data_IF_920689891295
#
_entry.id   IF_920689891295
#
_cell.length_a   1.000
_cell.length_b   1.000
_cell.length_c   1.000
_cell.angle_alpha   90.00
_cell.angle_beta   90.00
_cell.angle_gamma   90.00
#
_symmetry.space_group_name_H-M   'P 1'
#
loop_
_entity.id
_entity.type
_entity.pdbx_description
1 polymer ?
#
# COMPACT_ATOMS: atom_id res chain seq x y z
N UNK A 1 18.36 -50.22 -26.73
CA UNK A 1 17.41 -51.49 -25.24
C UNK A 1 18.24 -49.93 -23.90
N UNK A 2 16.94 -49.79 -23.08
CA UNK A 2 17.21 -49.05 -21.82
C UNK A 2 16.10 -48.02 -21.83
N UNK A 3 14.69 -48.75 -21.32
CA UNK A 3 13.60 -48.38 -20.76
C UNK A 3 14.01 -47.63 -19.51
N UNK A 4 14.17 -46.27 -19.46
CA UNK A 4 13.70 -45.54 -17.90
C UNK A 4 12.63 -45.26 -17.26
N UNK A 5 12.14 -45.97 -16.41
CA UNK A 5 10.86 -45.55 -15.48
C UNK A 5 10.90 -44.82 -15.21
N UNK A 6 9.54 -43.38 -16.04
CA UNK A 6 9.59 -42.85 -14.92
C UNK A 6 8.12 -42.85 -13.50
N UNK A 7 8.72 -42.78 -12.70
CA UNK A 7 7.72 -43.14 -11.51
C UNK A 7 6.59 -41.90 -11.52
N UNK A 8 5.30 -42.12 -11.62
CA UNK A 8 4.64 -40.99 -11.12
C UNK A 8 4.58 -40.34 -9.99
N UNK A 9 5.04 -39.59 -9.45
CA UNK A 9 4.57 -38.88 -8.04
C UNK A 9 3.35 -38.75 -8.01
N UNK A 10 2.26 -39.55 -6.82
CA UNK A 10 0.95 -38.86 -6.53
C UNK A 10 0.71 -37.79 -6.33
N UNK A 11 0.00 -36.93 -7.11
CA UNK A 11 -0.49 -35.64 -7.31
C UNK A 11 -0.85 -35.00 -5.55
N UNK A 12 0.23 -34.53 -5.29
CA UNK A 12 -0.18 -33.33 -4.12
C UNK A 12 -1.25 -32.18 -5.07
N UNK A 13 -2.03 -32.30 -4.92
CA UNK A 13 -3.26 -30.88 -5.36
C UNK A 13 -2.69 -30.22 -4.64
N UNK A 14 -1.95 -28.86 -4.95
CA UNK A 14 -2.03 -27.57 -4.04
C UNK A 14 -3.43 -27.02 -3.90
N UNK A 15 -3.48 -27.49 -2.55
CA UNK A 15 -5.34 -27.07 -1.70
C UNK A 15 -5.84 -25.38 -2.94
N UNK A 16 -6.61 -25.81 -3.06
CA UNK A 16 -7.98 -24.89 -3.49
C UNK A 16 -7.82 -23.32 -2.24
N UNK A 17 -7.95 -22.40 -3.14
CA UNK A 17 -8.03 -21.25 -1.62
C UNK A 17 -8.72 -21.47 -0.88
N UNK A 18 -10.17 -21.69 -1.11
CA UNK A 18 -11.31 -22.55 -0.22
C UNK A 18 -10.73 -23.42 0.84
N UNK A 19 -9.82 -24.61 0.78
CA UNK A 19 -9.38 -25.05 1.40
C UNK A 19 -8.56 -24.58 2.64
N UNK A 20 -7.59 -23.78 2.15
CA UNK A 20 -6.48 -22.62 2.91
C UNK A 20 -7.17 -21.80 3.69
N UNK A 21 -8.22 -21.41 3.90
CA UNK A 21 -9.53 -20.79 4.65
C UNK A 21 -10.09 -21.46 5.51
N UNK A 22 -10.82 -22.64 4.87
CA UNK A 22 -11.22 -23.41 5.67
C UNK A 22 -10.66 -24.37 7.22
N UNK A 23 -9.49 -24.13 6.64
CA UNK A 23 -7.97 -24.88 7.80
C UNK A 23 -8.00 -24.09 9.18
N UNK A 24 -7.72 -22.38 8.59
CA UNK A 24 -7.26 -21.62 9.56
C UNK A 24 -8.33 -21.14 10.32
N UNK A 25 -9.44 -20.83 10.05
CA UNK A 25 -10.67 -20.30 10.85
C UNK A 25 -11.37 -21.36 11.78
N UNK A 26 -10.45 -22.77 11.78
CA UNK A 26 -11.01 -23.14 13.54
C UNK A 26 -11.19 -22.69 14.74
N UNK A 27 -11.56 -21.80 15.18
CA UNK A 27 -12.32 -21.02 15.96
C UNK A 27 -12.80 -21.53 16.92
N UNK A 28 -12.41 -22.33 18.27
CA UNK A 28 -12.80 -22.63 19.32
C UNK A 28 -14.06 -22.30 20.23
N UNK A 29 -13.82 -21.06 19.93
CA UNK A 29 -14.12 -19.45 21.01
C UNK A 29 -15.22 -19.12 20.57
N UNK A 30 -16.04 -19.00 18.63
CA UNK A 30 -16.94 -18.35 18.71
C UNK A 30 -18.13 -19.66 18.61
N UNK A 31 -19.41 -18.75 19.06
CA UNK A 31 -20.82 -19.50 19.17
C UNK A 31 -20.89 -19.96 17.76
N UNK A 32 -21.48 -21.22 17.00
CA UNK A 32 -21.70 -21.34 16.00
C UNK A 32 -22.71 -21.00 15.24
N UNK A 33 -23.38 -19.74 15.73
CA UNK A 33 -23.73 -18.84 15.09
C UNK A 33 -23.11 -18.02 14.20
N UNK A 34 -21.98 -17.51 15.41
CA UNK A 34 -20.86 -16.10 14.59
C UNK A 34 -20.22 -17.07 13.47
N UNK A 35 -19.68 -18.21 13.83
CA UNK A 35 -19.08 -18.86 13.22
C UNK A 35 -19.70 -19.47 11.69
N UNK A 36 -20.58 -19.31 11.23
CA UNK A 36 -21.77 -19.59 10.72
C UNK A 36 -21.95 -18.38 9.62
N UNK A 37 -22.11 -17.35 10.35
CA UNK A 37 -21.91 -15.91 9.48
C UNK A 37 -20.94 -15.16 8.68
N UNK A 38 -19.53 -15.85 9.71
CA UNK A 38 -18.43 -15.55 8.97
C UNK A 38 -17.85 -16.54 8.27
N UNK A 39 -18.60 -18.05 8.08
CA UNK A 39 -18.55 -18.78 7.10
C UNK A 39 -19.02 -18.21 5.91
N UNK A 40 -19.97 -17.94 5.86
CA UNK A 40 -21.15 -17.36 4.75
C UNK A 40 -20.80 -16.19 4.30
N UNK A 41 -20.14 -15.59 4.87
CA UNK A 41 -19.49 -13.95 3.88
C UNK A 41 -17.90 -14.59 3.37
N UNK A 42 -17.58 -15.25 4.37
CA UNK A 42 -15.88 -16.02 3.46
C UNK A 42 -16.00 -16.61 2.04
N UNK A 43 -17.18 -17.31 1.95
CA UNK A 43 -17.28 -18.16 0.42
C UNK A 43 -17.67 -16.75 -0.70
N UNK A 44 -18.48 -15.78 -0.55
CA UNK A 44 -18.32 -15.28 -1.62
C UNK A 44 -17.07 -14.19 -1.39
N UNK A 45 -16.69 -13.78 -0.44
CA UNK A 45 -15.14 -13.04 -0.41
C UNK A 45 -14.36 -13.68 -1.43
N UNK A 46 -13.84 -15.12 -0.87
CA UNK A 46 -13.08 -15.77 -1.79
C UNK A 46 -13.31 -15.79 -3.55
N UNK A 47 -14.24 -15.43 -4.13
CA UNK A 47 -14.88 -15.62 -4.96
C UNK A 47 -14.65 -13.81 -5.50
N UNK A 48 -15.22 -13.34 -4.62
CA UNK A 48 -14.61 -11.91 -4.85
C UNK A 48 -12.83 -11.58 -4.70
N UNK A 49 -12.22 -11.95 -4.39
CA UNK A 49 -10.89 -11.44 -4.02
C UNK A 49 -10.14 -12.30 -5.35
N UNK A 50 -10.64 -13.24 -5.86
CA UNK A 50 -10.05 -14.26 -7.26
C UNK A 50 -10.62 -12.75 -8.86
N UNK A 51 -11.48 -12.53 -8.26
CA UNK A 51 -12.73 -11.72 -9.39
C UNK A 51 -11.70 -10.06 -9.07
N UNK A 52 -10.75 -9.55 -7.61
CA UNK A 52 -10.03 -8.49 -7.77
C UNK A 52 -8.60 -8.99 -8.20
N UNK A 53 -8.53 -9.80 -8.12
CA UNK A 53 -6.85 -10.59 -8.46
C UNK A 53 -6.65 -10.27 -10.07
N UNK A 54 -7.49 -11.44 -10.81
CA UNK A 54 -7.78 -11.09 -12.50
C UNK A 54 -7.98 -9.79 -12.54
N UNK A 55 -8.56 -9.13 -12.33
CA UNK A 55 -9.11 -7.35 -13.24
C UNK A 55 -7.21 -6.45 -12.21
N UNK A 56 -6.86 -6.98 -11.41
CA UNK A 56 -5.75 -6.21 -11.06
C UNK A 56 -4.90 -6.71 -12.02
N UNK A 57 -4.51 -7.98 -12.45
CA UNK A 57 -3.34 -8.48 -13.20
C UNK A 57 -3.75 -7.90 -14.78
N UNK A 58 -5.02 -8.10 -15.09
CA UNK A 58 -5.30 -7.77 -16.31
C UNK A 58 -4.86 -6.03 -16.41
N UNK A 59 -5.25 -4.91 -15.67
CA UNK A 59 -4.67 -3.46 -15.17
C UNK A 59 -3.02 -3.48 -15.14
N UNK A 60 -2.39 -4.65 -14.70
CA UNK A 60 -0.75 -4.54 -14.61
C UNK A 60 -0.23 -4.85 -16.22
N UNK A 61 -1.26 -5.56 -17.16
CA UNK A 61 -0.88 -6.16 -18.47
C UNK A 61 -1.08 -4.93 -19.17
N UNK A 62 -2.21 -4.90 -18.93
CA UNK A 62 -2.80 -3.71 -20.24
C UNK A 62 -1.64 -2.04 -19.98
N UNK A 63 -1.27 -1.65 -18.83
CA UNK A 63 -0.55 -0.55 -18.44
C UNK A 63 0.88 -0.79 -19.11
N UNK A 64 1.16 -1.83 -18.87
CA UNK A 64 2.66 -2.50 -19.38
C UNK A 64 2.49 -2.54 -21.14
N UNK A 65 1.66 -3.03 -21.28
CA UNK A 65 1.48 -3.19 -22.61
C UNK A 65 1.50 -1.48 -23.83
N UNK A 66 0.93 -0.68 -23.01
CA UNK A 66 0.00 0.92 -23.68
C UNK A 66 1.21 1.47 -23.54
N UNK A 67 1.86 1.81 -22.34
CA UNK A 67 2.65 2.75 -21.57
C UNK A 67 4.43 2.33 -22.18
N UNK A 68 5.50 3.07 -22.70
CA UNK A 68 6.50 2.98 -23.02
C UNK A 68 7.49 2.52 -21.86
N UNK A 69 6.82 3.49 -20.71
CA UNK A 69 8.12 3.66 -19.34
C UNK A 69 7.36 4.01 -18.53
N UNK A 70 6.76 2.81 -18.23
CA UNK A 70 5.99 3.13 -16.62
C UNK A 70 6.55 2.20 -15.55
N UNK A 71 6.42 3.12 -13.95
CA UNK A 71 6.92 2.61 -13.02
C UNK A 71 6.68 2.05 -11.64
N UNK A 72 6.27 1.33 -11.00
CA UNK A 72 5.29 1.11 -9.95
C UNK A 72 6.42 2.24 -8.98
N UNK A 73 5.25 2.78 -7.99
CA UNK A 73 5.39 3.44 -6.81
C UNK A 73 5.36 2.26 -5.72
N UNK A 74 6.42 2.49 -4.67
CA UNK A 74 6.66 1.25 -3.93
C UNK A 74 7.12 1.83 -2.48
N UNK A 75 5.95 2.25 -1.78
CA UNK A 75 6.07 2.68 -0.68
C UNK A 75 6.24 1.93 0.31
N UNK A 76 6.43 0.92 0.58
CA UNK A 76 6.71 -0.74 1.50
C UNK A 76 5.10 -0.96 2.69
N UNK A 77 4.04 0.14 2.09
CA UNK A 77 2.94 -0.20 3.07
C UNK A 77 2.17 -1.61 2.19
N UNK A 78 1.22 -2.40 3.11
CA UNK A 78 0.53 -3.59 2.90
C UNK A 78 -0.12 -3.02 1.51
N UNK A 79 -0.60 -2.17 1.39
CA UNK A 79 -1.06 -1.86 -0.50
C UNK A 79 -0.26 -2.21 -1.05
N UNK A 80 1.03 -1.35 -1.62
CA UNK A 80 2.26 -1.62 -2.50
C UNK A 80 3.02 -3.09 -2.22
N UNK A 81 2.78 -3.62 -0.88
CA UNK A 81 2.75 -4.89 -1.00
C UNK A 81 2.60 -6.07 -1.62
N UNK A 82 0.97 -5.99 -1.65
CA UNK A 82 0.16 -6.71 -2.38
C UNK A 82 -0.12 -6.25 -3.77
N UNK A 83 0.19 -4.80 -4.41
CA UNK A 83 0.83 -4.54 -5.66
C UNK A 83 1.94 -5.26 -6.47
N UNK A 84 3.23 -5.29 -5.59
CA UNK A 84 3.96 -6.00 -6.25
C UNK A 84 3.91 -7.48 -6.53
N UNK A 85 3.19 -8.00 -5.19
CA UNK A 85 2.78 -9.88 -5.26
C UNK A 85 1.67 -9.89 -6.51
N UNK A 86 0.81 -8.88 -6.75
CA UNK A 86 -0.18 -9.08 -8.10
C UNK A 86 0.63 -8.49 -9.27
N UNK A 87 1.95 -7.79 -9.25
CA UNK A 87 2.69 -7.46 -10.60
C UNK A 87 3.10 -8.79 -10.81
N UNK A 88 3.90 -9.79 -9.70
CA UNK A 88 4.60 -10.39 -10.26
C UNK A 88 4.01 -11.77 -10.62
N UNK A 89 2.48 -12.09 -10.11
CA UNK A 89 1.87 -13.09 -11.15
C UNK A 89 1.59 -12.81 -12.53
N UNK A 90 1.24 -11.46 -12.27
CA UNK A 90 0.57 -10.69 -13.98
C UNK A 90 1.63 -10.74 -14.95
N UNK A 91 2.81 -11.24 -14.39
CA UNK A 91 4.41 -11.20 -15.52
C UNK A 91 4.97 -12.62 -15.14
N UNK A 92 4.26 -13.66 -14.32
CA UNK A 92 4.88 -14.67 -14.37
C UNK A 92 5.09 -15.59 -15.67
N UNK A 93 6.10 -16.34 -16.10
CA UNK A 93 7.12 -16.41 -15.87
C UNK A 93 7.91 -15.41 -15.36
N UNK A 94 8.34 -14.47 -15.99
CA UNK A 94 8.99 -13.73 -16.75
C UNK A 94 9.28 -12.48 -15.51
N UNK A 95 10.44 -11.54 -15.34
CA UNK A 95 10.14 -10.71 -14.43
C UNK A 95 9.30 -9.62 -14.30
N UNK A 96 9.07 -8.76 -13.63
CA UNK A 96 8.26 -7.67 -13.40
C UNK A 96 8.95 -6.21 -14.36
N UNK A 97 8.25 -5.87 -15.79
CA UNK A 97 8.94 -5.06 -16.77
C UNK A 97 9.20 -3.71 -16.46
N UNK A 98 9.51 -3.32 -15.39
CA UNK A 98 9.28 -1.72 -15.01
C UNK A 98 9.94 -1.75 -13.71
N UNK A 99 10.58 -0.84 -13.13
CA UNK A 99 11.50 -0.16 -12.21
C UNK A 99 10.26 -0.29 -11.14
N UNK A 100 10.24 -0.34 -9.22
CA UNK A 100 10.20 0.10 -8.20
C UNK A 100 10.62 1.49 -8.08
N UNK A 101 9.77 2.32 -7.95
CA UNK A 101 9.85 3.63 -7.32
C UNK A 101 10.34 4.11 -5.94
N UNK A 102 11.06 4.22 -4.94
CA UNK A 102 10.87 4.86 -3.85
C UNK A 102 10.91 6.12 -3.35
N UNK A 103 9.94 6.70 -2.81
CA UNK A 103 10.51 8.54 -2.23
C UNK A 103 10.75 8.54 -1.16
N UNK A 104 12.03 8.38 -0.93
CA UNK A 104 12.79 8.50 0.67
C UNK A 104 12.78 9.34 1.51
N UNK A 105 11.54 10.23 2.43
CA UNK A 105 11.83 11.29 3.12
C UNK A 105 12.74 11.82 3.80
N UNK A 106 13.38 10.54 4.34
CA UNK A 106 14.63 10.72 5.46
C UNK A 106 14.00 10.83 6.56
N UNK A 107 12.62 10.52 6.84
CA UNK A 107 11.84 10.40 8.17
C UNK A 107 11.28 9.16 8.11
N UNK A 108 11.33 7.87 7.36
CA UNK A 108 10.62 6.46 7.28
C UNK A 108 11.09 6.12 8.79
N UNK A 109 10.62 4.88 9.15
CA UNK A 109 11.05 4.11 9.94
C UNK A 109 11.95 3.02 9.93
N UNK A 110 12.71 2.85 10.74
CA UNK A 110 13.83 1.83 10.40
C UNK A 110 13.71 0.82 9.88
N UNK A 111 12.14 0.14 10.53
CA UNK A 111 12.09 -1.31 9.89
C UNK A 111 11.72 -1.41 8.59
N UNK A 112 10.91 -0.04 7.60
CA UNK A 112 10.60 -0.08 6.51
C UNK A 112 11.78 0.25 5.42
N UNK A 113 12.98 0.67 5.93
CA UNK A 113 13.72 0.76 5.09
C UNK A 113 14.79 -0.44 4.63
N UNK A 114 14.81 -1.44 5.92
CA UNK A 114 15.66 -2.33 6.18
C UNK A 114 14.71 -3.59 5.30
N UNK A 115 13.41 -3.44 5.45
CA UNK A 115 12.68 -4.27 4.48
C UNK A 115 12.87 -4.47 2.99
N UNK A 116 12.56 -2.73 3.16
CA UNK A 116 12.34 -2.41 1.43
C UNK A 116 13.53 -2.93 0.91
N UNK A 117 15.05 -2.80 1.24
CA UNK A 117 16.15 -3.41 0.59
C UNK A 117 16.59 -4.98 0.24
N UNK A 118 15.94 -5.41 1.61
CA UNK A 118 16.01 -6.47 1.76
C UNK A 118 14.90 -7.62 0.78
N UNK A 119 14.05 -7.12 0.28
CA UNK A 119 12.91 -7.68 -0.09
C UNK A 119 13.02 -7.19 -1.69
N UNK A 120 12.99 -6.16 -1.77
CA UNK A 120 13.47 -5.98 -3.35
C UNK A 120 14.57 -6.46 -3.91
N UNK A 121 15.68 -6.48 -3.07
CA UNK A 121 17.08 -7.49 -3.57
C UNK A 121 16.52 -9.11 -3.62
N UNK A 122 15.62 -9.75 -2.81
CA UNK A 122 15.19 -11.22 -2.68
C UNK A 122 14.82 -11.27 -4.02
N UNK A 123 13.69 -10.57 -4.25
CA UNK A 123 12.73 -10.72 -5.58
C UNK A 123 13.69 -10.23 -6.93
N UNK A 124 14.60 -9.85 -6.75
CA UNK A 124 15.25 -9.07 -7.93
C UNK A 124 14.73 -8.22 -8.71
N UNK A 125 14.01 -7.29 -7.78
CA UNK A 125 13.02 -6.25 -8.87
C UNK A 125 14.54 -4.85 -8.86
N UNK A 126 14.22 -3.77 -9.91
CA UNK A 126 14.88 -2.68 -9.99
C UNK A 126 14.37 -1.87 -9.01
N UNK A 127 15.26 -1.54 -8.68
CA UNK A 127 14.58 -0.62 -6.89
C UNK A 127 15.25 1.12 -7.17
N UNK A 128 14.82 1.60 -7.80
CA UNK A 128 15.09 3.15 -7.82
C UNK A 128 14.82 4.35 -6.33
N UNK A 129 15.57 4.60 -5.50
CA UNK A 129 15.37 5.27 -4.18
C UNK A 129 15.83 7.02 -4.06
N UNK A 130 14.70 7.57 -4.27
CA UNK A 130 14.41 9.31 -5.19
C UNK A 130 14.56 9.70 -3.79
N UNK A 131 15.11 10.71 -3.46
CA UNK A 131 15.55 11.78 -2.59
C UNK A 131 15.32 13.25 -3.35
N UNK A 132 14.59 14.38 -2.61
CA UNK A 132 14.74 15.91 -2.32
C UNK A 132 16.06 16.02 -1.28
N UNK A 133 17.35 16.03 -1.93
CA UNK A 133 18.66 16.11 -1.17
C UNK A 133 18.55 17.90 -0.89
N UNK A 134 17.49 18.64 -1.97
CA UNK A 134 18.33 20.45 -1.71
C UNK A 134 17.21 20.50 -0.62
N UNK A 135 15.79 20.15 -0.65
CA UNK A 135 15.21 20.41 0.37
C UNK A 135 15.87 19.84 1.25
N UNK A 136 16.52 18.74 1.63
CA UNK A 136 16.82 18.17 3.14
C UNK A 136 17.95 19.40 3.46
N UNK A 137 19.07 19.41 2.33
CA UNK A 137 19.79 20.45 2.86
C UNK A 137 19.81 21.65 3.36
N UNK A 138 18.46 22.09 2.57
CA UNK A 138 18.02 23.28 3.24
C UNK A 138 17.21 23.51 4.36
N UNK A 139 17.58 22.13 5.36
CA UNK A 139 16.89 22.12 6.64
C UNK A 139 15.04 21.55 6.23
N UNK A 140 14.48 21.17 5.48
CA UNK A 140 13.32 20.67 5.31
C UNK A 140 13.14 19.40 6.15
N UNK A 141 12.44 19.96 7.53
CA UNK A 141 11.50 18.63 8.35
C UNK A 141 10.46 18.81 8.69
N UNK A 142 9.65 17.73 9.75
CA UNK A 142 7.96 17.98 9.54
C UNK A 142 8.26 18.62 11.09
N UNK A 143 9.35 18.74 12.04
CA UNK A 143 9.15 19.69 12.87
C UNK A 143 8.99 21.32 13.18
N UNK A 144 9.85 21.85 12.12
CA UNK A 144 10.13 22.97 11.81
C UNK A 144 8.92 23.46 10.75
N UNK A 145 8.93 22.99 9.80
CA UNK A 145 7.98 23.27 8.67
C UNK A 145 6.26 22.86 8.92
N UNK A 146 5.94 21.50 10.15
CA UNK A 146 4.48 21.29 10.02
C UNK A 146 4.81 19.86 8.67
N UNK A 147 3.71 19.26 8.99
CA UNK A 147 2.99 18.50 8.13
C UNK A 147 2.88 18.50 6.96
N UNK A 148 1.90 19.65 6.88
CA UNK A 148 1.71 19.84 5.31
C UNK A 148 2.79 20.22 4.42
N UNK A 149 3.76 21.34 5.12
CA UNK A 149 4.60 21.95 4.10
C UNK A 149 5.56 20.76 3.74
N UNK A 150 6.39 20.14 4.86
CA UNK A 150 7.37 19.12 4.67
C UNK A 150 6.72 18.03 3.63
N UNK A 151 5.57 17.79 3.90
CA UNK A 151 4.82 16.37 2.90
C UNK A 151 4.85 16.88 1.30
N UNK A 152 4.52 18.30 1.44
CA UNK A 152 5.17 18.91 0.02
C UNK A 152 6.47 19.42 -0.57
N UNK A 153 7.23 19.06 0.08
CA UNK A 153 8.81 19.46 -0.43
C UNK A 153 9.40 17.63 -0.79
N UNK A 154 9.68 17.36 0.62
CA UNK A 154 10.17 15.22 0.36
C UNK A 154 8.72 14.52 -0.12
N UNK A 155 8.18 15.01 -0.17
CA UNK A 155 7.10 13.82 -0.77
C UNK A 155 6.35 14.18 -2.21
N UNK A 156 5.34 15.40 -2.57
CA UNK A 156 4.96 16.03 -3.76
C UNK A 156 5.63 16.32 -4.87
N UNK A 157 7.06 17.01 -4.33
CA UNK A 157 7.64 17.61 -4.99
C UNK A 157 8.81 16.70 -5.62
N UNK A 158 9.59 16.17 -4.48
CA UNK A 158 10.34 14.99 -4.65
C UNK A 158 9.94 13.48 -5.89
N UNK A 159 8.23 13.34 -5.71
CA UNK A 159 7.60 12.24 -6.71
C UNK A 159 7.89 12.77 -8.14
N UNK A 160 6.86 14.21 -8.27
CA UNK A 160 6.98 14.92 -9.69
C UNK A 160 8.38 14.76 -10.03
N UNK A 161 9.61 15.31 -9.21
CA UNK A 161 11.07 15.31 -9.44
C UNK A 161 11.47 14.04 -10.47
N UNK A 162 11.29 13.03 -9.59
CA UNK A 162 11.65 11.40 -9.77
C UNK A 162 11.11 10.97 -11.21
N UNK A 163 9.46 11.37 -10.91
CA UNK A 163 8.84 11.12 -12.21
C UNK A 163 9.58 11.71 -14.01
N UNK A 164 9.75 12.71 -13.72
CA UNK A 164 10.17 13.82 -14.56
C UNK A 164 11.63 12.95 -15.31
N UNK A 165 12.33 13.27 -13.88
CA UNK A 165 13.65 12.61 -14.33
C UNK A 165 14.35 11.23 -14.98
N UNK A 166 13.13 10.58 -14.61
CA UNK A 166 12.55 9.15 -15.26
C UNK A 166 12.22 8.72 -16.73
N UNK A 167 11.34 9.95 -16.80
CA UNK A 167 10.58 10.28 -17.96
C UNK A 167 9.69 9.04 -18.03
N UNK A 168 9.23 8.84 -17.18
CA UNK A 168 7.74 7.99 -16.61
C UNK A 168 6.56 8.33 -17.10
N UNK A 169 6.03 7.99 -18.03
CA UNK A 169 4.68 8.21 -18.37
C UNK A 169 3.37 7.28 -17.63
N UNK A 170 3.70 6.27 -17.07
CA UNK A 170 3.27 6.01 -16.28
C UNK A 170 3.41 5.35 -15.12
N UNK A 171 2.25 5.78 -13.77
CA UNK A 171 2.88 5.02 -12.66
C UNK A 171 2.16 4.72 -11.61
N UNK A 172 2.17 3.14 -10.95
CA UNK A 172 1.17 2.31 -10.83
C UNK A 172 1.18 2.70 -9.35
N UNK A 173 -0.17 2.86 -8.61
CA UNK A 173 -0.32 3.70 -7.25
C UNK A 173 -0.99 2.49 -6.62
N UNK A 174 -1.24 2.09 -5.13
CA UNK A 174 -1.79 1.43 -4.31
C UNK A 174 -2.86 2.21 -3.79
N UNK A 175 -3.58 3.15 -4.66
CA UNK A 175 -4.85 3.81 -3.83
C UNK A 175 -6.07 2.96 -4.13
N UNK A 176 -6.33 2.92 -2.98
CA UNK A 176 -8.12 2.34 -3.50
C UNK A 176 -9.13 3.89 -2.67
N UNK A 177 -9.97 3.19 -3.62
CA UNK A 177 -11.54 4.24 -3.49
C UNK A 177 -12.18 3.76 -2.25
N UNK A 178 -11.84 3.15 -1.42
CA UNK A 178 -12.09 2.58 -0.07
C UNK A 178 -11.31 3.53 0.82
N UNK A 179 -9.98 3.96 0.89
CA UNK A 179 -9.39 4.69 1.52
C UNK A 179 -9.62 5.57 1.97
N UNK A 180 -10.55 6.99 1.10
CA UNK A 180 -11.28 7.96 1.49
C UNK A 180 -12.24 8.69 0.69
N UNK A 181 -12.57 9.61 0.81
CA UNK A 181 -13.96 10.79 -0.08
C UNK A 181 -13.18 10.72 -1.37
N UNK A 182 -12.07 11.72 -1.62
CA UNK A 182 -11.88 12.23 -2.30
C UNK A 182 -10.70 10.73 -3.73
N UNK A 183 -10.47 9.63 -3.15
CA UNK A 183 -10.38 8.57 -3.52
C UNK A 183 -11.09 7.64 -4.72
N UNK A 184 -12.60 8.15 -4.15
CA UNK A 184 -13.88 7.57 -4.27
C UNK A 184 -13.74 7.85 -5.98
N UNK A 185 -13.46 9.50 -6.67
CA UNK A 185 -13.12 9.74 -7.46
C UNK A 185 -11.86 9.60 -8.54
N UNK A 186 -11.72 8.76 -7.74
CA UNK A 186 -10.26 8.67 -8.84
C UNK A 186 -10.80 7.35 -9.94
N UNK A 187 -10.35 7.38 -10.74
CA UNK A 187 -10.52 6.75 -11.51
C UNK A 187 -8.77 5.19 -11.77
N UNK A 188 -9.52 4.04 -12.78
CA UNK A 188 -8.08 3.45 -12.50
C UNK A 188 -6.87 4.15 -13.26
N UNK A 189 -7.50 4.65 -14.47
CA UNK A 189 -6.64 5.21 -15.51
C UNK A 189 -6.62 6.34 -15.07
N UNK A 190 -6.16 7.33 -13.74
CA UNK A 190 -6.33 8.75 -13.42
C UNK A 190 -5.67 9.68 -13.95
N UNK A 191 -5.95 10.51 -15.07
CA UNK A 191 -5.12 11.39 -15.63
C UNK A 191 -4.47 12.32 -15.23
N UNK A 192 -3.23 12.75 -15.34
CA UNK A 192 -2.48 13.87 -14.57
C UNK A 192 -1.77 14.81 -16.03
N UNK A 193 -1.97 16.42 -16.40
CA UNK A 193 -1.69 16.92 -17.25
C UNK A 193 -0.36 16.95 -17.12
N UNK A 194 0.21 18.46 -17.70
CA UNK A 194 1.57 18.38 -17.75
C UNK A 194 2.64 19.18 -16.80
N UNK A 195 1.91 19.47 -15.48
CA UNK A 195 2.22 19.76 -14.54
C UNK A 195 1.81 18.56 -13.54
N UNK A 196 1.77 17.64 -13.60
CA UNK A 196 1.32 16.44 -12.59
C UNK A 196 0.01 16.33 -12.12
N UNK A 197 -0.67 17.29 -12.44
CA UNK A 197 -2.02 17.72 -11.63
C UNK A 197 -3.30 16.83 -11.96
N UNK A 198 -4.40 16.94 -11.27
CA UNK A 198 -5.51 15.94 -11.33
C UNK A 198 -6.49 17.14 -11.47
N UNK A 199 -7.40 17.25 -12.42
CA UNK A 199 -8.76 17.67 -12.72
C UNK A 199 -9.67 16.34 -12.96
N UNK A 200 -10.89 16.45 -11.89
CA UNK A 200 -11.58 15.62 -11.68
C UNK A 200 -12.52 15.51 -12.56
N UNK A 201 -12.73 16.89 -13.59
CA UNK A 201 -13.95 16.98 -15.00
C UNK A 201 -13.25 16.77 -15.97
N UNK A 202 -11.84 16.98 -15.90
CA UNK A 202 -11.48 16.41 -17.22
C UNK A 202 -10.45 14.69 -17.44
N UNK A 203 -11.72 14.01 -16.29
CA UNK A 203 -11.14 12.39 -16.12
C UNK A 203 -11.85 11.93 -17.22
N UNK A 204 -11.64 10.63 -17.93
CA UNK A 204 -12.15 9.86 -19.03
C UNK A 204 -13.12 8.96 -18.20
N UNK A 205 -14.39 8.87 -18.81
CA UNK A 205 -15.44 7.84 -18.31
C UNK A 205 -15.06 6.21 -18.37
N UNK A 206 -14.93 5.50 -17.76
CA UNK A 206 -14.33 4.12 -17.28
C UNK A 206 -15.65 3.45 -17.47
N UNK A 207 -16.28 3.84 -18.95
CA UNK A 207 -17.81 2.25 -18.75
C UNK A 207 -17.34 0.91 -19.23
N UNK A 208 -18.15 0.23 -19.06
CA UNK A 208 -17.74 -1.10 -19.16
C UNK A 208 -15.97 -1.63 -19.52
N UNK A 209 -15.58 -1.04 -18.09
CA UNK A 209 -14.00 -1.39 -17.93
C UNK A 209 -13.31 -1.22 -18.92
N UNK A 210 -13.89 -0.67 -20.14
CA UNK A 210 -12.45 -0.02 -20.71
C UNK A 210 -11.92 1.42 -20.66
N UNK A 211 -10.48 0.76 -20.46
CA UNK A 211 -9.60 1.90 -19.57
C UNK A 211 -9.24 2.33 -21.01
N UNK A 212 -9.28 3.97 -20.78
CA UNK A 212 -8.42 4.81 -21.90
C UNK A 212 -7.20 5.27 -21.55
N UNK A 213 -6.24 4.93 -22.27
CA UNK A 213 -4.83 4.92 -22.08
C UNK A 213 -4.16 6.20 -23.16
N UNK A 214 -4.77 7.00 -23.92
CA UNK A 214 -4.19 7.86 -24.83
C UNK A 214 -4.08 9.16 -23.70
N UNK A 215 -2.72 9.32 -23.93
CA UNK A 215 -2.19 10.58 -23.21
C UNK A 215 -1.64 11.23 -24.20
N UNK A 216 -1.52 12.90 -23.98
CA UNK A 216 -0.60 13.70 -25.04
C UNK A 216 1.20 13.93 -24.33
N UNK A 217 1.93 14.31 -25.31
CA UNK A 217 3.43 14.09 -24.76
C UNK A 217 3.87 14.91 -24.01
N UNK A 218 2.98 15.34 -22.46
CA UNK A 218 3.44 16.16 -21.56
C UNK A 218 2.48 15.55 -20.60
N UNK A 219 1.76 14.66 -20.83
CA UNK A 219 0.88 14.44 -19.78
C UNK A 219 1.23 13.21 -19.30
N UNK A 220 0.50 12.32 -18.24
CA UNK A 220 0.58 11.20 -17.49
C UNK A 220 -0.61 10.32 -16.65
N UNK A 221 -0.23 8.72 -16.46
CA UNK A 221 -1.29 8.69 -15.82
C UNK A 221 -1.03 7.86 -14.73
N UNK A 222 -1.78 8.20 -13.74
CA UNK A 222 -1.52 7.04 -12.56
C UNK A 222 -2.64 6.31 -12.63
N UNK A 223 -1.60 4.68 -12.97
CA UNK A 223 -2.70 3.44 -12.40
C UNK A 223 -3.05 2.97 -11.31
N UNK A 224 -4.49 2.64 -11.08
CA UNK A 224 -4.47 2.13 -9.74
C UNK A 224 -5.22 0.63 -9.76
N UNK A 225 -4.40 -0.23 -10.07
CA UNK A 225 -5.12 -1.83 -10.09
C UNK A 225 -5.74 -2.28 -8.75
N UNK A 226 -5.36 -1.42 -7.47
CA UNK A 226 -6.50 -2.00 -6.28
C UNK A 226 -7.62 -0.95 -5.78
N UNK A 227 -8.29 -0.31 -7.51
CA UNK A 227 -9.16 0.67 -7.13
C UNK A 227 -10.18 0.30 -6.26
N UNK A 228 -10.85 -1.12 -6.69
CA UNK A 228 -11.94 -1.74 -6.08
C UNK A 228 -11.45 -2.63 -5.28
N UNK A 229 -10.16 -2.69 -4.53
CA UNK A 229 -10.45 -3.60 -3.25
C UNK A 229 -10.70 -2.44 -1.95
N UNK A 230 -11.14 -3.44 -0.97
CA UNK A 230 -11.65 -2.67 0.29
C UNK A 230 -9.89 -2.94 1.15
N UNK A 231 -9.96 -2.13 1.99
CA UNK A 231 -8.81 -2.28 3.19
C UNK A 231 -8.96 -3.89 3.95
N UNK A 232 -10.35 -4.84 3.92
CA UNK A 232 -10.35 -6.35 4.61
C UNK A 232 -9.68 -6.83 3.16
N UNK A 233 -10.31 -6.52 1.65
CA UNK A 233 -9.55 -7.49 0.72
C UNK A 233 -8.38 -7.49 0.74
N UNK A 234 -7.60 -6.50 1.19
CA UNK A 234 -6.11 -6.38 1.25
C UNK A 234 -4.96 -7.68 2.11
N UNK A 235 -6.20 -7.24 3.55
CA UNK A 235 -5.38 -8.22 4.97
C UNK A 235 -5.63 -9.79 3.94
N UNK A 236 -7.15 -9.75 3.91
CA UNK A 236 -7.11 -11.37 3.21
C UNK A 236 -6.61 -11.98 2.44
N UNK A 237 -6.28 -10.92 1.58
CA UNK A 237 -5.28 -11.42 0.07
C UNK A 237 -3.77 -11.62 0.92
N UNK A 238 -2.93 -10.49 1.63
CA UNK A 238 -2.34 -10.61 2.50
C UNK A 238 -2.22 -12.17 2.86
N UNK A 239 -3.22 -12.52 4.02
CA UNK A 239 -3.02 -13.39 4.39
C UNK A 239 -3.08 -14.80 3.61
N UNK A 240 -3.85 -15.03 2.94
CA UNK A 240 -3.68 -16.13 1.71
C UNK A 240 -2.53 -16.16 0.79
N UNK A 241 -1.96 -15.45 0.02
CA UNK A 241 -0.83 -15.40 -0.42
C UNK A 241 0.62 -15.49 0.73
N UNK A 242 -0.09 -15.35 1.91
CA UNK A 242 1.60 -15.10 2.46
C UNK A 242 2.53 -14.05 2.58
N UNK A 243 1.90 -12.77 1.90
CA UNK A 243 3.10 -11.60 1.93
C UNK A 243 3.70 -11.36 2.76
N UNK A 244 5.05 -11.23 2.46
CA UNK A 244 5.62 -11.01 3.21
C UNK A 244 5.27 -9.02 3.58
N UNK A 245 5.19 -8.59 4.73
CA UNK A 245 5.20 -7.58 5.38
C UNK A 245 5.96 -6.57 6.19
N UNK A 246 5.78 -5.68 6.33
CA UNK A 246 6.57 -4.75 7.33
C UNK A 246 6.46 -5.21 8.78
N UNK A 247 7.28 -5.49 9.58
CA UNK A 247 6.50 -5.88 11.32
C UNK A 247 6.35 -4.70 12.02
N UNK A 248 6.26 -3.74 11.66
CA UNK A 248 5.15 -2.32 12.22
C UNK A 248 3.76 -2.73 11.99
N UNK A 249 3.16 -3.42 10.83
CA UNK A 249 1.77 -4.06 11.20
C UNK A 249 1.48 -4.87 12.33
N UNK A 250 2.31 -5.62 13.06
CA UNK A 250 1.99 -6.27 14.10
C UNK A 250 1.97 -6.11 15.25
N UNK A 251 1.06 -6.01 16.52
CA UNK A 251 1.27 -5.32 17.77
C UNK A 251 2.77 -5.96 18.60
N UNK A 252 3.19 -5.30 18.69
CA UNK A 252 4.18 -5.41 20.04
C UNK A 252 3.92 -4.28 21.41
N UNK A 253 5.03 -4.42 22.14
CA UNK A 253 5.63 -3.55 23.53
C UNK A 253 6.61 -2.75 22.74
N UNK A 254 6.08 -1.40 22.71
CA UNK A 254 6.40 0.22 21.82
C UNK A 254 7.04 0.82 23.08
N UNK A 255 7.60 1.33 22.60
CA UNK A 255 8.26 2.99 23.16
C UNK A 255 7.78 4.07 22.93
N UNK A 256 6.60 4.55 23.27
CA UNK A 256 5.47 5.70 22.65
C UNK A 256 5.32 7.01 23.62
N UNK A 257 5.24 8.06 22.90
CA UNK A 257 4.69 9.22 23.09
C UNK A 257 3.24 9.83 23.39
N UNK A 258 2.50 10.25 23.87
CA UNK A 258 1.18 10.97 23.36
C UNK A 258 1.63 12.41 23.04
N UNK A 259 1.19 12.58 21.21
CA UNK A 259 1.14 13.89 20.76
C UNK A 259 -0.01 13.84 20.18
N UNK A 260 -0.37 15.41 20.59
CA UNK A 260 -2.37 15.70 19.89
C UNK A 260 -3.05 14.37 19.85
N UNK A 261 -3.31 13.50 20.68
CA UNK A 261 -3.99 12.34 21.32
C UNK A 261 -3.65 11.27 20.06
N UNK A 262 -2.40 11.07 19.49
CA UNK A 262 -2.16 9.93 18.57
C UNK A 262 -1.09 9.49 19.47
N UNK A 263 -0.50 8.20 19.46
CA UNK A 263 0.63 7.46 19.70
C UNK A 263 1.79 7.35 18.89
N UNK A 264 2.65 7.93 19.27
CA UNK A 264 3.52 7.95 18.11
C UNK A 264 4.90 7.29 18.78
N UNK A 265 5.34 6.53 17.94
CA UNK A 265 6.45 5.55 18.26
C UNK A 265 8.15 6.64 18.37
N UNK A 266 8.71 5.84 19.12
CA UNK A 266 9.81 6.68 19.83
C UNK A 266 11.38 5.61 19.71
N UNK A 267 11.93 6.13 19.09
CA UNK A 267 13.24 5.16 18.63
C UNK A 267 14.64 6.46 19.66
N UNK A 268 15.86 5.16 19.47
CA UNK A 268 16.71 6.01 20.55
C UNK A 268 17.17 7.00 20.23
N UNK A 269 17.25 7.67 18.90
CA UNK A 269 17.60 9.19 18.44
C UNK A 269 16.68 9.98 18.14
N UNK A 270 15.40 9.43 18.46
CA UNK A 270 14.28 10.47 18.76
C UNK A 270 14.80 11.79 19.87
N UNK A 271 14.46 12.86 19.42
CA UNK A 271 14.51 14.19 20.65
C UNK A 271 12.86 14.16 21.27
N UNK A 272 12.62 13.97 22.38
CA UNK A 272 11.41 14.10 23.38
C UNK A 272 11.55 15.21 23.33
N UNK A 273 10.29 15.76 23.12
CA UNK A 273 9.66 17.57 23.87
C UNK A 273 9.49 17.99 24.69
N UNK A 274 9.67 19.55 25.21
CA UNK A 274 10.15 19.72 26.98
C UNK A 274 8.59 19.07 27.30
N UNK A 275 8.57 18.16 28.53
CA UNK A 275 7.27 17.40 29.35
C UNK A 275 7.06 16.42 28.80
N UNK A 276 7.15 15.69 27.44
CA UNK A 276 7.12 14.38 27.47
C UNK A 276 7.65 13.41 28.05
N UNK A 277 7.19 12.13 28.05
CA UNK A 277 6.85 11.09 29.28
C UNK A 277 6.72 10.29 27.95
N UNK A 278 7.88 9.06 27.68
CA UNK A 278 7.46 7.78 27.55
C UNK A 278 6.99 6.89 28.41
N UNK A 279 6.31 5.43 27.11
CA UNK A 279 5.62 4.66 28.00
C UNK A 279 5.64 4.06 27.15
N UNK A 280 5.88 2.49 27.65
CA UNK A 280 5.42 0.90 26.83
C UNK A 280 4.15 1.08 26.77
N UNK A 281 4.09 0.52 25.31
CA UNK A 281 2.52 0.13 24.83
C UNK A 281 2.29 -0.75 23.48
N UNK A 282 1.06 -1.70 24.32
CA UNK A 282 1.10 -2.68 23.19
C UNK A 282 0.25 -1.97 22.18
N UNK A 283 0.52 -1.88 20.71
CA UNK A 283 0.68 -1.14 20.00
C UNK A 283 0.68 -1.66 18.39
N UNK A 284 0.43 -0.78 17.26
CA UNK A 284 0.97 -1.69 16.29
C UNK A 284 0.57 -0.12 14.98
N UNK A 285 0.83 -0.09 13.67
CA UNK A 285 0.63 0.71 12.76
C UNK A 285 -0.56 -0.07 11.70
N UNK A 286 -1.17 0.50 12.12
CA UNK A 286 -2.75 0.63 10.70
C UNK A 286 -2.03 1.41 9.21
N UNK A 287 -1.55 1.95 8.79
CA UNK A 287 -0.75 2.75 7.82
C UNK A 287 0.98 3.19 7.94
N UNK A 288 1.77 3.15 7.40
CA UNK A 288 2.41 3.32 7.01
C UNK A 288 3.02 5.09 6.32
N UNK A 289 3.58 5.99 7.22
CA UNK A 289 4.30 6.94 6.81
C UNK A 289 5.64 7.47 6.97
N UNK A 290 5.35 8.94 7.63
CA UNK A 290 6.99 9.18 8.21
C UNK A 290 6.71 8.88 9.73
N UNK A 291 7.83 8.39 10.79
CA UNK A 291 7.98 8.59 12.02
C UNK A 291 7.37 9.56 12.61
N UNK A 292 7.48 11.25 12.63
CA UNK A 292 6.77 12.04 13.40
C UNK A 292 5.62 12.46 13.00
N UNK A 293 4.78 11.95 11.82
CA UNK A 293 3.62 12.36 11.06
C UNK A 293 2.87 10.93 11.52
N UNK A 294 2.92 9.60 11.63
CA UNK A 294 1.59 8.50 11.66
C UNK A 294 1.79 8.32 13.05
N UNK A 295 0.46 7.92 13.71
CA UNK A 295 0.29 7.25 14.42
C UNK A 295 -0.32 5.86 14.80
N UNK A 296 0.10 5.35 15.72
CA UNK A 296 0.06 3.91 16.14
C UNK A 296 -1.19 3.99 16.21
N UNK A 297 -1.82 2.60 16.33
CA UNK A 297 -3.09 2.24 17.30
C UNK A 297 -3.03 0.93 18.75
N UNK A 298 -3.32 1.47 19.72
CA UNK A 298 -3.05 0.07 20.90
C UNK A 298 -3.73 -1.28 19.82
N UNK A 299 -3.43 -2.39 20.11
CA UNK A 299 -3.40 -3.33 19.53
C UNK A 299 -2.94 -4.93 20.06
N UNK A 300 -3.41 -5.63 20.49
CA UNK A 300 -2.99 -6.98 20.37
C UNK A 300 -2.76 -7.94 19.65
N UNK A 301 -2.87 -7.39 18.13
CA UNK A 301 -3.07 -8.31 17.42
C UNK A 301 -1.63 -8.43 16.59
N UNK A 302 -1.20 -9.32 16.53
CA UNK A 302 0.40 -9.75 16.60
C UNK A 302 0.67 -10.40 15.02
N UNK A 303 -0.76 -11.20 14.82
CA UNK A 303 -0.47 -12.00 13.34
C UNK A 303 -1.95 -10.97 12.39
N UNK A 304 -1.63 -11.87 11.30
CA UNK A 304 -2.40 -11.45 10.05
C UNK A 304 -3.79 -12.07 10.86
N UNK A 305 -4.47 -12.99 10.83
CA UNK A 305 -5.39 -13.15 11.82
C UNK A 305 -6.14 -12.26 12.74
N UNK A 306 -5.27 -12.31 13.21
CA UNK A 306 -6.03 -11.03 14.20
C UNK A 306 -6.15 -10.24 14.07
N UNK A 307 -5.18 -9.48 13.37
CA UNK A 307 -5.83 -8.22 12.03
C UNK A 307 -6.65 -8.13 11.77
N UNK A 308 -7.11 -9.25 10.93
CA UNK A 308 -8.56 -9.06 10.18
C UNK A 308 -9.55 -9.24 11.05
N UNK A 309 -9.36 -9.93 12.31
CA UNK A 309 -10.55 -10.04 13.29
C UNK A 309 -10.41 -8.97 14.01
N UNK A 310 -9.37 -8.07 14.28
CA UNK A 310 -9.83 -6.36 14.76
C UNK A 310 -10.48 -5.91 13.90
N UNK A 311 -10.80 -5.81 12.66
CA UNK A 311 -10.85 -5.25 11.47
C UNK A 311 -12.23 -5.39 11.53
N UNK A 312 -12.62 -6.43 11.50
CA UNK A 312 -13.89 -6.81 11.21
C UNK A 312 -14.51 -6.54 12.99
N UNK A 313 -14.45 -5.70 14.14
CA UNK A 313 -14.99 -5.57 14.95
C UNK A 313 -15.29 -4.13 14.99
N UNK A 314 -13.68 -3.23 13.67
CA UNK A 314 -13.97 -1.90 13.95
C UNK A 314 -14.54 -1.31 12.81
N UNK A 315 -15.27 -0.29 12.74
CA UNK A 315 -15.94 0.43 11.72
C UNK A 315 -15.47 1.76 11.16
N UNK A 316 -13.83 1.93 11.54
CA UNK A 316 -13.41 2.72 11.43
C UNK A 316 -12.36 3.51 10.53
N UNK A 317 -11.87 4.66 9.78
CA UNK A 317 -11.28 4.84 8.34
C UNK A 317 -9.97 4.27 8.70
N UNK A 318 -9.49 3.78 8.26
CA UNK A 318 -8.02 3.25 7.89
C UNK A 318 -7.04 4.16 8.26
N UNK A 319 -7.32 5.94 7.80
CA UNK A 319 -6.41 7.20 7.75
C UNK A 319 -6.64 8.00 9.02
N UNK A 320 -7.50 7.54 10.17
CA UNK A 320 -8.10 8.55 10.47
C UNK A 320 -6.91 8.82 12.22
N UNK A 321 -5.58 8.21 11.67
CA UNK A 321 -4.47 8.33 12.56
C UNK A 321 -3.79 9.09 11.92
N UNK A 322 -3.86 9.76 10.64
CA UNK A 322 -2.25 10.56 9.82
C UNK A 322 -3.08 11.79 10.16
N UNK A 323 -1.82 12.53 10.22
CA UNK A 323 -1.98 13.96 11.19
C UNK A 323 -2.08 14.81 9.57
N UNK A 324 -1.49 14.08 9.07
CA UNK A 324 -2.20 15.21 7.55
C UNK A 324 -3.44 15.03 6.50
N UNK A 325 -4.27 13.95 7.47
CA UNK A 325 -6.01 14.04 6.97
C UNK A 325 -6.59 14.82 8.16
N UNK A 326 -6.22 15.26 9.19
CA UNK A 326 -6.53 16.19 10.15
C UNK A 326 -6.41 17.51 10.17
N UNK A 327 -5.54 18.18 9.11
CA UNK A 327 -5.30 19.36 8.85
C UNK A 327 -6.29 20.23 8.18
N UNK A 328 -6.75 20.27 7.34
CA UNK A 328 -8.45 20.83 6.21
C UNK A 328 -8.91 19.65 5.95
N UNK A 329 -10.54 19.88 5.97
CA UNK A 329 -11.93 19.26 5.32
C UNK A 329 -11.03 19.34 3.91
N UNK A 330 -11.25 18.14 3.19
CA UNK A 330 -10.51 18.03 1.84
C UNK A 330 -9.16 17.75 1.12
N UNK A 331 -8.50 17.84 2.30
CA UNK A 331 -7.07 18.05 2.26
C UNK A 331 -5.92 17.24 1.12
N UNK A 332 -6.51 16.00 0.78
CA UNK A 332 -5.87 15.31 -0.72
C UNK A 332 -6.32 15.40 -1.55
N UNK A 333 -7.74 16.09 -1.71
CA UNK A 333 -8.22 16.48 -2.78
C UNK A 333 -7.28 17.97 -3.65
N UNK A 334 -6.79 18.66 -2.31
CA UNK A 334 -6.05 19.67 -2.57
C UNK A 334 -4.86 19.44 -2.90
N UNK A 335 -3.52 18.03 -2.69
CA UNK A 335 -2.97 17.90 -2.54
C UNK A 335 -2.55 16.77 -3.85
N UNK A 336 -4.12 16.74 -4.50
CA UNK A 336 -3.95 16.05 -6.06
C UNK A 336 -3.63 16.82 -6.85
N UNK A 337 -4.59 17.97 -6.83
CA UNK A 337 -4.18 19.29 -7.46
C UNK A 337 -2.85 20.01 -7.65
N UNK A 338 -2.04 19.36 -6.36
CA UNK A 338 -0.64 20.06 -6.31
C UNK A 338 0.60 18.52 -7.19
N UNK A 339 -0.17 17.40 -7.49
CA UNK A 339 0.30 16.59 -7.95
C UNK A 339 0.60 15.31 -7.30
N UNK A 340 0.39 15.43 -5.77
CA UNK A 340 0.50 14.34 -4.98
C UNK A 340 -0.53 13.05 -5.47
N UNK A 341 -0.61 12.07 -5.53
CA UNK A 341 -1.42 10.87 -5.89
C UNK A 341 -2.80 10.71 -6.17
#
# INVERSE_FOLDING_TARGET
MGFLFLGAFPGSGTPTMTQLVQETFDLPHLSTHAANEARSTLAPQLSHLEALEAESIYIFREAAAEFSNPVMLYSIGKDSSVMLRLAQKAFYPGKIPFPLLHIDTSYKFPEMIAFRDEYARKIGAELIVHKNEEALRSGANPFSLGTQKCCGLLKTRSLLDALAAGGFNAAFGGARRDEEKSRAKERVYSFRDAHGQWDPKNQRPELWNILNSRIEKSESIRVFPLSNWTELDIWLYIHVEKIPIVPLYYARQREVVERNGSIVLIYPEDKLLPGEKTKFVSCRMRSLGCVPCTGAIRSEADTVPKIIEEMLAFRRSERENRAIDHDEEGSMEIKKREGYF
#
